data_IF_158286771783
#
_entry.id   IF_158286771783
#
_cell.length_a   1.000
_cell.length_b   1.000
_cell.length_c   1.000
_cell.angle_alpha   90.00
_cell.angle_beta   90.00
_cell.angle_gamma   90.00
#
_symmetry.space_group_name_H-M   'P 1'
#
loop_
_entity.id
_entity.type
_entity.pdbx_description
1 polymer ?
#
# COMPACT_ATOMS: atom_id res chain seq x y z
N UNK A 1 -10.42 -2.19 16.14
CA UNK A 1 -9.88 -3.25 14.90
C UNK A 1 -9.35 -2.88 13.71
N UNK A 2 -8.86 -3.16 12.78
CA UNK A 2 -7.57 -2.44 11.67
C UNK A 2 -8.98 -3.09 10.52
N UNK A 3 -9.75 -2.47 10.06
CA UNK A 3 -10.21 -2.77 8.99
C UNK A 3 -9.64 -2.90 7.23
N UNK A 4 -8.72 -2.51 7.01
CA UNK A 4 -7.83 -2.46 5.77
C UNK A 4 -6.38 -2.93 6.64
N UNK A 5 -6.03 -3.32 5.11
CA UNK A 5 -4.19 -3.21 4.99
C UNK A 5 -3.73 -3.29 4.08
N UNK A 6 -2.22 -2.93 4.05
CA UNK A 6 -2.06 -2.80 2.37
C UNK A 6 -1.47 -4.03 1.80
N UNK A 7 -1.91 -3.94 0.64
CA UNK A 7 -0.70 -5.10 0.10
C UNK A 7 0.01 -4.53 -1.11
N UNK A 8 1.57 -4.90 -0.37
CA UNK A 8 2.64 -4.47 -0.94
C UNK A 8 3.46 -5.17 -2.12
N UNK A 9 3.67 -4.80 -3.57
CA UNK A 9 4.04 -5.68 -4.46
C UNK A 9 5.99 -5.19 -4.57
N UNK A 10 6.54 -5.61 -4.42
CA UNK A 10 7.67 -5.57 -4.17
C UNK A 10 8.66 -5.71 -5.16
N UNK A 11 9.24 -5.18 -6.11
CA UNK A 11 9.87 -6.01 -7.64
C UNK A 11 11.36 -4.66 -7.59
N UNK A 12 12.46 -5.06 -8.44
CA UNK A 12 13.58 -5.07 -8.58
C UNK A 12 13.60 -2.89 -8.94
N UNK A 13 12.24 -2.83 -9.62
CA UNK A 13 12.52 -1.37 -10.72
C UNK A 13 11.37 -0.38 -10.28
N UNK A 14 10.46 -1.00 -9.37
CA UNK A 14 9.15 -0.91 -9.11
C UNK A 14 8.34 -1.07 -7.83
N UNK A 15 7.53 -0.49 -7.28
CA UNK A 15 6.71 -1.07 -6.21
C UNK A 15 5.26 -0.95 -6.23
N UNK A 16 4.21 -1.75 -6.32
CA UNK A 16 3.10 -1.73 -6.15
C UNK A 16 2.16 -2.03 -5.05
N UNK A 17 0.90 -0.82 -5.13
CA UNK A 17 0.46 -0.66 -3.90
C UNK A 17 -1.29 -0.91 -4.02
N UNK A 18 -1.29 -1.70 -3.25
CA UNK A 18 -3.11 -2.13 -3.01
C UNK A 18 -3.73 -2.26 -1.33
N UNK A 19 -5.02 -2.00 -1.43
CA UNK A 19 -5.67 -2.54 -0.40
C UNK A 19 -6.60 -3.58 0.08
N UNK A 20 -6.74 -3.78 0.62
CA UNK A 20 -7.58 -5.29 1.62
C UNK A 20 -8.47 -4.57 2.34
N UNK A 21 -9.58 -5.57 2.16
CA UNK A 21 -10.43 -5.26 3.47
C UNK A 21 -10.37 -6.24 4.33
N UNK A 22 -10.42 -6.11 6.01
CA UNK A 22 -10.67 -7.16 6.25
C UNK A 22 -11.74 -7.42 7.07
N UNK A 23 -12.38 -8.75 6.43
CA UNK A 23 -13.99 -8.95 7.00
C UNK A 23 -13.57 -10.30 7.67
N UNK A 24 -13.52 -10.51 8.87
CA UNK A 24 -13.58 -11.30 10.20
C UNK A 24 -12.22 -11.91 10.14
N UNK A 25 -11.88 -12.86 9.75
CA UNK A 25 -10.55 -13.41 9.54
C UNK A 25 -9.69 -13.76 8.02
N UNK A 26 -10.74 -13.10 6.92
CA UNK A 26 -10.44 -12.92 5.69
C UNK A 26 -9.75 -11.71 5.01
N UNK A 27 -9.16 -11.47 3.88
CA UNK A 27 -8.81 -10.11 3.80
C UNK A 27 -9.84 -10.33 1.62
N UNK A 28 -10.48 -9.30 1.82
CA UNK A 28 -11.04 -9.22 1.12
C UNK A 28 -10.35 -8.06 -0.18
N UNK A 29 -9.66 -8.36 -1.46
CA UNK A 29 -9.38 -7.26 -2.42
C UNK A 29 -9.91 -5.94 -2.54
N UNK A 30 -9.65 -4.85 -1.70
CA UNK A 30 -10.91 -3.18 -2.21
C UNK A 30 -10.40 -2.52 -3.27
N UNK A 31 -8.13 -2.79 -3.58
CA UNK A 31 -8.18 -1.89 -4.84
C UNK A 31 -7.07 -2.56 -5.47
N UNK A 32 -7.05 -2.97 -6.82
CA UNK A 32 -6.11 -3.06 -7.87
C UNK A 32 -4.71 -2.61 -7.17
N UNK A 33 -3.47 -3.42 -7.80
CA UNK A 33 -2.23 -2.72 -7.72
C UNK A 33 -2.14 -1.93 -8.52
N UNK A 34 -1.30 -0.87 -7.72
CA UNK A 34 -1.53 0.91 -8.48
C UNK A 34 0.51 0.66 -8.58
N UNK A 35 1.50 0.76 -9.88
CA UNK A 35 2.37 0.94 -9.81
C UNK A 35 3.19 1.70 -10.02
N UNK A 36 4.26 1.96 -8.89
CA UNK A 36 5.14 3.35 -8.57
C UNK A 36 6.47 2.82 -9.21
N UNK A 37 7.17 3.82 -9.63
CA UNK A 37 7.11 5.27 -10.24
C UNK A 37 6.63 5.04 -11.50
N UNK A 38 5.75 3.69 -12.30
CA UNK A 38 5.32 4.17 -13.49
C UNK A 38 4.34 4.48 -13.92
N UNK A 39 3.07 4.89 -12.99
CA UNK A 39 2.43 5.65 -12.77
C UNK A 39 2.35 6.06 -11.65
N UNK A 40 1.21 7.46 -11.11
CA UNK A 40 1.06 8.24 -10.16
C UNK A 40 0.05 6.84 -9.02
N UNK A 41 1.04 6.10 -8.41
CA UNK A 41 0.12 5.44 -7.74
C UNK A 41 -0.48 5.88 -6.46
N UNK A 42 0.05 6.95 -5.87
CA UNK A 42 -0.64 7.69 -4.70
C UNK A 42 -1.85 8.28 -5.00
N UNK A 43 -2.27 9.13 -6.41
CA UNK A 43 -3.08 9.54 -6.71
C UNK A 43 -4.16 8.45 -7.32
N UNK A 44 -4.16 7.52 -7.49
CA UNK A 44 -4.90 6.36 -8.32
C UNK A 44 -5.44 5.68 -6.57
N UNK A 45 -5.00 5.25 -5.86
CA UNK A 45 -5.15 5.31 -4.73
C UNK A 45 -6.72 6.28 -4.03
N UNK A 46 -5.88 7.51 -4.04
CA UNK A 46 -6.93 8.39 -3.66
C UNK A 46 -8.62 8.52 -4.49
N UNK A 47 -8.06 8.36 -5.87
CA UNK A 47 -9.03 8.65 -6.47
C UNK A 47 -10.02 6.90 -6.37
N UNK A 48 -9.55 5.90 -6.26
CA UNK A 48 -10.40 4.56 -5.95
C UNK A 48 -11.16 4.77 -4.12
N UNK A 49 -10.11 5.71 -3.02
CA UNK A 49 -10.50 6.04 -2.01
C UNK A 49 -12.01 6.82 -2.04
N UNK A 50 -11.60 7.48 -2.77
CA UNK A 50 -12.45 8.91 -3.45
C UNK A 50 -14.20 8.44 -3.64
N UNK A 51 -14.06 7.55 -4.63
CA UNK A 51 -15.41 6.63 -5.16
C UNK A 51 -15.98 5.85 -4.25
N UNK A 52 -15.39 5.17 -2.89
CA UNK A 52 -16.51 4.33 -1.81
C UNK A 52 -16.54 5.74 -1.23
N UNK A 53 -18.01 5.87 -0.76
CA UNK A 53 -18.41 7.04 -0.18
C UNK A 53 -18.79 6.32 1.47
N UNK A 54 -18.75 4.72 1.70
CA UNK A 54 -18.45 3.84 2.66
C UNK A 54 -17.40 3.78 3.89
N UNK A 55 -16.24 4.68 2.80
CA UNK A 55 -15.05 4.57 4.16
C UNK A 55 -14.81 6.05 4.26
N UNK A 56 -14.80 6.41 5.67
CA UNK A 56 -14.67 7.52 6.19
C UNK A 56 -13.48 8.48 6.02
N UNK A 57 -13.70 9.61 6.15
CA UNK A 57 -12.68 10.87 5.38
C UNK A 57 -11.05 10.62 6.20
N UNK A 58 -11.34 10.08 7.92
CA UNK A 58 -10.38 9.92 8.66
C UNK A 58 -9.50 8.69 8.22
N UNK A 59 -10.57 7.60 7.86
CA UNK A 59 -9.64 6.24 7.50
C UNK A 59 -8.96 6.54 6.11
N UNK A 60 -9.74 7.23 5.24
CA UNK A 60 -8.62 7.64 3.81
C UNK A 60 -7.73 8.11 4.12
N UNK A 61 -7.53 9.34 5.15
CA UNK A 61 -6.54 10.24 5.65
C UNK A 61 -5.52 9.25 5.95
N UNK A 62 -5.65 8.45 6.94
CA UNK A 62 -4.76 7.28 7.42
C UNK A 62 -3.89 6.68 6.39
N UNK A 63 -4.68 5.94 5.57
CA UNK A 63 -4.28 4.93 4.52
C UNK A 63 -2.98 5.62 3.69
N UNK A 64 -3.50 7.19 3.11
CA UNK A 64 -3.07 7.80 2.04
C UNK A 64 -1.54 8.10 2.93
N UNK A 65 -1.87 8.73 4.09
CA UNK A 65 -0.33 8.61 5.14
C UNK A 65 0.53 7.86 4.71
N UNK A 66 -0.29 6.15 5.05
CA UNK A 66 0.90 5.41 4.83
C UNK A 66 1.19 4.96 3.40
N UNK A 67 0.69 5.11 2.82
CA UNK A 67 0.95 4.73 1.17
C UNK A 67 1.96 6.01 0.81
N UNK A 68 2.42 7.41 1.39
CA UNK A 68 3.09 7.76 1.36
C UNK A 68 4.55 7.60 1.77
N UNK A 69 4.23 6.96 3.42
CA UNK A 69 5.44 6.84 3.93
C UNK A 69 6.08 5.29 3.55
N UNK A 70 5.32 4.47 2.78
CA UNK A 70 5.81 3.47 1.72
C UNK A 70 6.47 3.76 0.58
N UNK A 71 5.94 4.93 0.01
CA UNK A 71 6.31 5.42 -1.38
C UNK A 71 7.57 5.98 -0.84
N UNK A 72 7.68 6.84 -0.28
CA UNK A 72 8.99 8.00 0.31
C UNK A 72 9.82 6.39 1.10
N UNK A 73 10.06 5.56 1.60
CA UNK A 73 10.79 4.28 2.21
C UNK A 73 11.16 4.15 0.66
N UNK A 74 10.43 3.42 -0.08
CA UNK A 74 11.31 3.28 -1.36
C UNK A 74 11.97 4.09 -2.38
N UNK A 75 11.81 5.00 -2.23
CA UNK A 75 12.34 6.16 -2.72
C UNK A 75 13.89 6.71 -2.28
N UNK A 76 13.71 7.03 -0.93
CA UNK A 76 14.77 7.18 0.12
C UNK A 76 15.79 6.78 0.09
N UNK A 77 15.62 5.31 -0.03
CA UNK A 77 16.89 4.69 0.11
C UNK A 77 17.41 3.94 -1.45
N UNK A 78 16.94 4.03 -2.47
CA UNK A 78 17.64 3.62 -3.50
C UNK A 78 17.42 1.70 -3.92
N UNK A 79 18.10 1.08 -5.08
CA UNK A 79 18.29 0.02 -5.40
C UNK A 79 18.43 -0.88 -3.87
N UNK A 80 18.91 -0.74 -2.67
CA UNK A 80 19.29 -1.24 -1.85
C UNK A 80 19.00 -1.71 -0.85
N UNK A 81 17.37 -1.39 -1.24
CA UNK A 81 16.68 -1.48 -0.08
C UNK A 81 16.09 -3.41 0.10
N UNK A 82 16.13 -4.08 1.06
CA UNK A 82 15.61 -5.46 0.92
C UNK A 82 14.33 -5.21 1.48
N UNK A 83 13.53 -5.67 0.75
CA UNK A 83 11.51 -6.29 1.60
C UNK A 83 12.07 -6.87 3.06
N UNK A 84 13.06 -6.97 3.24
CA UNK A 84 13.04 -7.36 4.70
C UNK A 84 13.05 -6.02 5.42
N UNK A 85 13.80 -5.55 4.78
CA UNK A 85 13.29 -4.12 5.93
C UNK A 85 12.22 -3.78 6.06
N UNK A 86 11.58 -3.27 4.63
CA UNK A 86 10.14 -2.61 4.46
C UNK A 86 9.46 -3.57 5.41
N UNK A 87 9.27 -4.85 5.47
CA UNK A 87 8.77 -5.69 6.74
C UNK A 87 8.74 -5.16 8.03
N UNK A 88 10.07 -5.09 8.14
CA UNK A 88 10.07 -4.68 9.59
C UNK A 88 9.91 -3.34 10.10
N UNK A 89 9.92 -2.23 9.03
CA UNK A 89 9.56 -0.76 9.16
C UNK A 89 7.93 -1.29 9.39
N UNK A 90 6.87 -1.88 8.41
CA UNK A 90 5.74 -1.58 8.39
C UNK A 90 4.93 -3.29 8.31
N UNK A 91 5.22 -3.54 9.69
CA UNK A 91 4.95 -5.28 9.67
C UNK A 91 3.40 -5.37 9.45
N UNK A 92 2.65 -4.24 9.44
CA UNK A 92 0.84 -4.56 9.70
C UNK A 92 0.97 -4.81 7.89
N UNK A 93 1.51 -4.45 6.81
CA UNK A 93 1.48 -4.58 5.60
C UNK A 93 1.87 -6.07 5.20
N UNK A 94 0.88 -6.27 4.41
CA UNK A 94 1.24 -7.73 3.20
C UNK A 94 2.33 -7.50 2.65
N UNK A 95 3.30 -7.67 1.95
CA UNK A 95 4.44 -7.85 1.30
C UNK A 95 4.20 -9.24 0.44
N UNK A 96 4.40 -8.50 -0.82
CA UNK A 96 4.27 -9.91 -1.91
C UNK A 96 5.41 -9.52 -2.61
N UNK A 97 6.16 -10.47 -3.40
CA UNK A 97 7.25 -10.30 -4.34
C UNK A 97 8.50 -10.57 -4.01
N UNK A 98 9.53 -11.15 -3.99
CA UNK A 98 10.90 -11.48 -4.59
C UNK A 98 11.39 -12.53 -5.06
N UNK A 99 12.74 -11.78 -5.59
CA UNK A 99 13.55 -12.52 -6.76
C UNK A 99 13.57 -13.93 -6.75
#
# INVERSE_FOLDING_TARGET
MQKFTFRILWLDNNVAIAIDHIVGQNFSPLTSYFFWPRNDAWEQLKNELDSKPWISETEKIELLNKATEIINFWQEKGKKQSIIQAQSQFPEFIFAGSN
#
